data_IF_669041846207
#
_entry.id   IF_669041846207
#
_cell.length_a   1.000
_cell.length_b   1.000
_cell.length_c   1.000
_cell.angle_alpha   90.00
_cell.angle_beta   90.00
_cell.angle_gamma   90.00
#
_symmetry.space_group_name_H-M   'P 1'
#
loop_
_entity.id
_entity.type
_entity.pdbx_description
1 polymer ?
#
# COMPACT_ATOMS: atom_id res chain seq x y z
N UNK A 1 8.12 0.03 11.54
CA UNK A 1 8.04 0.57 12.61
C UNK A 1 8.53 0.55 13.96
N UNK A 2 9.41 1.04 14.53
CA UNK A 2 9.78 0.86 16.12
C UNK A 2 9.55 1.83 16.86
N UNK A 3 9.02 1.43 18.17
CA UNK A 3 8.28 2.19 19.39
C UNK A 3 9.61 3.09 19.72
N UNK A 4 8.99 4.41 20.31
CA UNK A 4 10.17 5.13 20.50
C UNK A 4 11.11 5.29 19.81
N UNK A 5 11.44 4.85 18.25
CA UNK A 5 12.32 5.20 17.54
C UNK A 5 11.75 6.21 16.09
N UNK A 6 12.69 7.02 15.77
CA UNK A 6 12.12 8.15 14.98
C UNK A 6 12.98 7.16 13.37
N UNK A 7 11.59 6.67 12.53
CA UNK A 7 11.93 6.26 11.42
C UNK A 7 12.92 7.35 10.46
N UNK A 8 14.14 6.46 9.45
CA UNK A 8 14.41 7.72 8.58
C UNK A 8 13.11 7.88 7.33
N UNK A 9 13.41 8.47 6.52
CA UNK A 9 12.37 8.31 5.21
C UNK A 9 12.41 7.28 4.54
N UNK A 10 13.33 6.61 4.09
CA UNK A 10 13.33 5.52 3.75
C UNK A 10 12.49 4.57 4.07
N UNK A 11 12.64 4.35 5.69
CA UNK A 11 11.95 2.92 6.47
C UNK A 11 10.38 3.45 6.42
N UNK A 12 10.22 5.63 6.53
CA UNK A 12 9.00 5.75 5.87
C UNK A 12 8.10 5.40 4.91
N UNK A 13 8.77 5.63 3.90
CA UNK A 13 8.58 4.94 2.47
C UNK A 13 8.26 3.17 2.06
N UNK A 14 9.33 2.97 2.90
CA UNK A 14 8.60 1.09 2.38
C UNK A 14 7.55 1.00 3.35
N UNK A 15 7.17 1.57 4.77
CA UNK A 15 5.82 1.28 4.95
C UNK A 15 5.20 2.01 4.76
N UNK A 16 5.21 3.05 3.66
CA UNK A 16 3.96 3.41 2.67
C UNK A 16 3.55 2.81 1.66
N UNK A 17 4.76 1.84 0.84
CA UNK A 17 4.92 0.95 0.06
C UNK A 17 3.54 -0.40 0.45
N UNK A 18 3.96 -0.89 2.19
CA UNK A 18 3.02 -1.79 2.46
C UNK A 18 1.79 -1.34 2.66
N UNK A 19 1.30 0.09 2.61
CA UNK A 19 -0.18 0.31 3.02
C UNK A 19 -0.78 0.31 1.41
N UNK A 20 -0.04 0.17 0.24
CA UNK A 20 -1.09 0.20 -1.03
C UNK A 20 -2.04 -0.52 -1.09
N UNK A 21 -2.42 -1.85 0.14
CA UNK A 21 -4.00 -2.31 0.24
C UNK A 21 -4.40 -1.22 0.42
N UNK A 22 -4.71 -0.25 0.70
CA UNK A 22 -5.76 1.02 1.20
C UNK A 22 -6.15 1.48 -0.15
N UNK A 23 -4.86 1.19 -1.48
CA UNK A 23 -5.63 1.65 -2.95
C UNK A 23 -5.94 0.65 -3.49
N UNK A 24 -5.92 -0.65 -3.52
CA UNK A 24 -6.19 -1.73 -3.75
C UNK A 24 -7.41 -2.69 -3.17
N UNK A 25 -7.95 -2.40 -1.69
CA UNK A 25 -8.59 -2.93 -0.96
C UNK A 25 -10.11 -1.83 -0.80
N UNK A 26 -10.39 -1.25 -1.78
CA UNK A 26 -11.55 -0.80 -2.13
C UNK A 26 -12.32 -1.77 -2.98
N UNK A 27 -12.45 -2.99 -2.42
CA UNK A 27 -13.77 -3.60 -3.20
C UNK A 27 -15.12 -3.17 -2.92
N UNK A 28 -16.23 -3.67 -3.05
CA UNK A 28 -17.82 -3.31 -2.78
C UNK A 28 -18.25 -3.58 -1.09
N UNK A 29 -17.69 -4.76 -0.49
CA UNK A 29 -17.53 -5.19 0.12
C UNK A 29 -16.37 -4.98 1.29
N UNK A 30 -15.49 -3.97 1.18
CA UNK A 30 -14.56 -3.66 2.49
C UNK A 30 -12.94 -4.24 2.22
N UNK A 31 -12.02 -4.17 3.09
CA UNK A 31 -10.89 -4.82 3.12
C UNK A 31 -11.10 -6.24 3.01
N UNK A 32 -11.09 -6.83 1.87
CA UNK A 32 -11.16 -8.04 1.42
C UNK A 32 -9.71 -8.85 0.48
N UNK A 33 -8.07 -7.98 0.67
CA UNK A 33 -7.54 -8.64 0.46
C UNK A 33 -5.95 -8.74 1.64
N UNK A 34 -5.41 -9.78 1.48
CA UNK A 34 -3.54 -9.69 2.17
C UNK A 34 -2.54 -9.74 1.46
N UNK A 35 -1.49 -8.86 1.42
CA UNK A 35 -0.76 -8.75 0.59
C UNK A 35 0.54 -10.07 0.94
N UNK A 36 0.91 -10.77 0.21
CA UNK A 36 1.95 -11.94 0.81
C UNK A 36 3.34 -11.13 0.06
N UNK A 37 3.37 -10.15 -0.83
CA UNK A 37 4.46 -9.87 -1.42
C UNK A 37 4.35 -8.48 -1.83
N UNK A 38 5.47 -6.96 -1.16
CA UNK A 38 5.42 -5.71 -1.73
C UNK A 38 6.83 -5.87 -2.13
N UNK A 39 6.98 -5.12 -3.17
CA UNK A 39 8.44 -4.45 -4.00
C UNK A 39 8.08 -3.05 -4.13
N UNK A 40 9.14 -2.54 -3.59
CA UNK A 40 9.03 -0.93 -3.93
C UNK A 40 10.67 -0.42 -4.64
N UNK A 41 10.75 0.13 -5.54
CA UNK A 41 11.77 0.44 -6.64
C UNK A 41 11.67 1.76 -6.94
N UNK A 42 12.87 2.17 -6.10
CA UNK A 42 13.05 3.90 -6.00
C UNK A 42 14.40 4.56 -6.77
N UNK A 43 14.55 5.33 -7.29
CA UNK A 43 15.88 5.81 -7.93
C UNK A 43 16.51 6.68 -7.11
N UNK A 44 16.12 7.14 -6.29
CA UNK A 44 16.38 8.06 -4.63
C UNK A 44 15.61 8.37 -3.75
N UNK A 45 16.64 8.69 -2.64
CA UNK A 45 15.78 8.46 -1.17
C UNK A 45 14.49 9.32 -1.18
N UNK A 46 13.15 9.57 -0.61
CA UNK A 46 12.65 10.47 -0.02
C UNK A 46 13.30 11.54 0.90
N UNK A 47 12.96 12.81 0.23
CA UNK A 47 13.61 14.28 0.97
C UNK A 47 13.51 14.43 2.41
N UNK A 48 12.31 14.04 2.67
CA UNK A 48 11.13 13.74 4.34
C UNK A 48 10.32 12.67 4.32
N UNK A 49 9.76 12.53 5.37
CA UNK A 49 8.56 11.23 5.71
C UNK A 49 7.23 11.74 5.59
N UNK A 50 7.26 12.30 4.10
CA UNK A 50 5.73 12.67 3.27
C UNK A 50 6.02 12.02 1.49
N UNK A 51 5.71 10.93 1.72
CA UNK A 51 5.03 9.78 0.83
C UNK A 51 4.30 9.50 0.20
N UNK A 52 3.58 9.79 -1.11
CA UNK A 52 2.24 9.70 -1.65
C UNK A 52 3.06 8.39 -2.41
N UNK A 53 1.09 8.18 -2.94
CA UNK A 53 1.41 6.93 -3.74
C UNK A 53 0.25 7.16 -5.05
N UNK A 54 0.25 6.58 -6.00
CA UNK A 54 -0.83 7.34 -7.03
C UNK A 54 -0.97 5.87 -7.69
N UNK A 55 -2.03 5.00 -7.43
CA UNK A 55 -2.24 3.65 -8.42
C UNK A 55 -2.47 4.03 -9.73
N UNK A 56 -1.56 3.40 -10.33
CA UNK A 56 -1.90 3.33 -12.05
C UNK A 56 -2.79 1.91 -12.63
N UNK A 57 -2.43 1.19 -11.73
CA UNK A 57 -2.66 0.23 -12.58
C UNK A 57 -3.07 -1.44 -11.62
N UNK A 58 -4.64 -1.53 -11.50
CA UNK A 58 -4.87 -3.13 -10.71
C UNK A 58 -5.67 -4.10 -11.31
N UNK A 59 -5.13 -5.17 -11.74
CA UNK A 59 -5.84 -6.19 -12.16
C UNK A 59 -6.32 -7.57 -10.93
N UNK A 60 -7.13 -7.94 -11.27
CA UNK A 60 -8.02 -8.91 -10.43
C UNK A 60 -8.19 -9.89 -11.18
N UNK A 61 -8.06 -11.64 -10.85
CA UNK A 61 -8.48 -12.55 -11.19
C UNK A 61 -8.52 -13.86 -10.11
N UNK A 62 -9.65 -14.40 -9.99
CA UNK A 62 -9.60 -15.56 -8.95
C UNK A 62 -9.15 -15.64 -7.81
N UNK A 63 -9.21 -14.19 -6.78
CA UNK A 63 -9.24 -14.00 -5.49
C UNK A 63 -7.57 -13.74 -5.22
N UNK A 64 -6.93 -13.26 -6.85
CA UNK A 64 -5.31 -12.98 -6.61
C UNK A 64 -6.01 -11.57 -7.14
N UNK A 65 -5.01 -10.82 -6.93
CA UNK A 65 -4.73 -9.61 -7.20
C UNK A 65 -3.41 -8.72 -7.83
N UNK A 66 -2.98 -8.28 -8.04
CA UNK A 66 -1.76 -7.20 -8.66
C UNK A 66 -1.83 -5.83 -8.79
N UNK A 67 -1.39 -4.81 -8.12
CA UNK A 67 -1.25 -3.50 -8.32
C UNK A 67 0.12 -2.98 -8.10
N UNK A 68 0.22 -1.77 -9.51
CA UNK A 68 1.16 -1.07 -9.34
C UNK A 68 0.73 0.51 -8.88
N UNK A 69 1.53 1.35 -8.05
CA UNK A 69 1.81 2.43 -7.73
C UNK A 69 2.91 3.55 -8.22
N UNK A 70 2.58 4.35 -8.65
CA UNK A 70 3.71 5.21 -8.44
C UNK A 70 4.09 6.20 -6.98
N UNK A 71 5.26 5.84 -6.66
CA UNK A 71 5.93 6.58 -5.41
C UNK A 71 6.28 8.28 -5.75
N UNK A 72 6.07 9.15 -4.62
CA UNK A 72 6.26 10.50 -5.16
C UNK A 72 6.21 11.34 -3.66
N UNK A 73 7.32 12.55 -3.79
CA UNK A 73 7.33 13.32 -2.09
C UNK A 73 7.56 14.23 -3.08
N UNK A 74 7.67 15.71 -2.08
CA UNK A 74 7.28 16.77 -2.36
C UNK A 74 8.77 17.33 -3.65
N UNK A 75 9.62 16.47 -4.24
CA UNK A 75 10.59 16.56 -4.85
C UNK A 75 10.13 15.77 -6.32
N UNK A 76 8.93 15.51 -6.15
CA UNK A 76 8.57 14.57 -7.60
C UNK A 76 8.19 13.03 -7.31
N UNK A 77 8.30 12.21 -8.40
CA UNK A 77 8.20 10.92 -8.68
C UNK A 77 9.79 10.36 -8.02
N UNK A 78 9.66 9.52 -6.90
CA UNK A 78 10.72 8.59 -6.82
C UNK A 78 10.89 7.06 -7.39
N UNK A 79 9.97 6.78 -7.54
CA UNK A 79 10.03 5.02 -7.76
C UNK A 79 8.46 4.98 -8.60
N UNK A 80 8.30 3.08 -8.14
CA UNK A 80 6.94 2.64 -8.54
C UNK A 80 6.84 1.82 -6.96
N UNK A 81 6.01 0.73 -6.76
CA UNK A 81 5.68 -0.16 -5.94
C UNK A 81 4.53 -1.00 -6.64
N UNK A 82 5.14 -2.20 -6.37
CA UNK A 82 3.88 -3.19 -6.64
C UNK A 82 3.50 -4.11 -5.90
N UNK A 83 2.40 -4.46 -6.06
CA UNK A 83 2.31 -5.49 -4.86
C UNK A 83 1.04 -6.99 -5.26
N UNK A 84 1.28 -7.89 -4.79
CA UNK A 84 0.71 -9.11 -5.06
C UNK A 84 -0.17 -9.40 -3.45
N UNK A 85 -2.08 -9.40 -3.91
CA UNK A 85 -2.78 -9.67 -3.06
C UNK A 85 -3.51 -10.74 -3.51
N UNK A 86 -3.92 -11.53 -2.15
CA UNK A 86 -4.49 -12.40 -2.15
C UNK A 86 -6.07 -12.57 -0.99
N UNK A 87 -6.97 -12.78 -1.30
CA UNK A 87 -8.39 -12.74 -1.37
C UNK A 87 -8.50 -13.34 0.17
N UNK A 88 -9.00 -12.59 1.11
CA UNK A 88 -9.19 -12.97 2.62
C UNK A 88 -10.96 -13.31 3.07
N UNK A 89 -11.24 -13.54 2.02
CA UNK A 89 -12.58 -13.22 1.97
C UNK A 89 -13.59 -14.24 3.65
N UNK A 90 -12.59 -15.44 4.56
CA UNK A 90 -12.90 -15.46 5.62
C UNK A 90 -12.94 -14.69 6.94
N UNK A 91 -12.07 -13.70 6.58
CA UNK A 91 -11.39 -12.40 7.95
C UNK A 91 -11.75 -11.34 7.07
N UNK A 92 -12.54 -10.90 6.13
CA UNK A 92 -12.70 -9.43 5.36
C UNK A 92 -13.07 -8.38 6.72
N UNK A 93 -12.30 -7.65 6.72
CA UNK A 93 -12.39 -6.81 8.08
C UNK A 93 -13.47 -5.40 7.35
N UNK A 94 -14.69 -5.35 8.16
CA UNK A 94 -15.41 -4.68 7.76
C UNK A 94 -14.82 -3.22 8.14
N UNK A 95 -15.11 -1.99 7.75
CA UNK A 95 -15.05 -0.40 7.70
C UNK A 95 -16.09 0.13 8.32
N UNK A 96 -17.10 -0.60 8.90
CA UNK A 96 -18.17 0.19 9.55
C UNK A 96 -18.37 0.58 10.97
N UNK A 97 -17.93 2.07 11.25
CA UNK A 97 -17.99 1.59 12.35
C UNK A 97 -19.32 1.63 13.32
N UNK A 98 -19.62 0.91 13.93
CA UNK A 98 -21.17 0.76 14.59
C UNK A 98 -22.12 1.18 14.21
N UNK A 99 -23.02 0.68 14.02
CA UNK A 99 -24.86 0.67 14.08
C UNK A 99 -25.15 -0.59 14.63
N UNK A 100 -25.68 -0.84 16.34
CA UNK A 100 -26.24 -1.42 16.59
C UNK A 100 -26.49 -0.16 18.10
#
# INVERSE_FOLDING_TARGET
MVEGEEPTPFQFAASVADVTNMVSDLGSAGLEYINPDVTMAITRLPAEREVGLALTERVEHHGLAVGTAVMFDRDGVLGTTTVSAIANARRAVRLDHGRD
#
